data_IF_416595274634
#
_entry.id   IF_416595274634
#
_cell.length_a   1.000
_cell.length_b   1.000
_cell.length_c   1.000
_cell.angle_alpha   90.00
_cell.angle_beta   90.00
_cell.angle_gamma   90.00
#
_symmetry.space_group_name_H-M   'P 1'
#
loop_
_entity.id
_entity.type
_entity.pdbx_description
1 polymer ?
#
# COMPACT_ATOMS: atom_id res chain seq x y z
N UNK A 1 -67.10 -27.29 -39.93
CA UNK A 1 -66.32 -26.49 -40.79
C UNK A 1 -65.47 -25.58 -39.84
N UNK A 2 -64.00 -25.98 -39.26
CA UNK A 2 -62.69 -26.14 -38.82
C UNK A 2 -62.09 -24.58 -38.61
N UNK A 3 -62.91 -23.71 -37.63
CA UNK A 3 -61.96 -22.31 -37.72
C UNK A 3 -61.66 -22.21 -36.40
N UNK A 4 -62.13 -23.47 -35.36
CA UNK A 4 -61.51 -22.80 -34.12
C UNK A 4 -59.93 -23.43 -34.21
N UNK A 5 -59.44 -24.61 -35.19
CA UNK A 5 -57.68 -24.86 -34.83
C UNK A 5 -56.72 -23.88 -35.61
N UNK A 6 -57.43 -22.92 -36.23
CA UNK A 6 -56.45 -21.70 -37.23
C UNK A 6 -56.01 -20.63 -36.04
N UNK A 7 -56.54 -20.43 -34.81
CA UNK A 7 -56.56 -19.52 -33.56
C UNK A 7 -56.14 -19.71 -32.70
N UNK A 8 -56.02 -21.31 -32.31
CA UNK A 8 -55.15 -21.32 -31.46
C UNK A 8 -53.73 -21.56 -32.20
N UNK A 9 -53.34 -22.29 -33.37
CA UNK A 9 -51.93 -22.65 -33.96
C UNK A 9 -51.51 -21.02 -33.75
N UNK A 10 -51.90 -19.85 -34.32
CA UNK A 10 -51.53 -18.38 -34.01
C UNK A 10 -51.03 -17.47 -33.21
N UNK A 11 -51.67 -18.27 -32.07
CA UNK A 11 -52.06 -17.98 -30.71
C UNK A 11 -50.45 -18.96 -29.88
N UNK A 12 -50.22 -20.17 -30.33
CA UNK A 12 -49.12 -21.11 -29.76
C UNK A 12 -47.85 -20.11 -30.55
N UNK A 13 -47.97 -19.45 -31.94
CA UNK A 13 -47.17 -19.28 -32.39
C UNK A 13 -46.11 -17.87 -32.04
N UNK A 14 -47.12 -16.91 -31.45
CA UNK A 14 -47.15 -15.55 -31.29
C UNK A 14 -46.32 -15.73 -29.87
N UNK A 15 -47.31 -16.98 -28.69
CA UNK A 15 -45.95 -16.82 -27.54
C UNK A 15 -45.01 -17.78 -27.93
N UNK A 16 -44.98 -18.58 -28.48
CA UNK A 16 -43.15 -19.10 -29.16
C UNK A 16 -42.10 -17.69 -29.24
N UNK A 17 -42.96 -16.88 -29.67
CA UNK A 17 -42.03 -15.61 -30.41
C UNK A 17 -41.73 -14.80 -29.42
N UNK A 18 -42.37 -14.65 -28.41
CA UNK A 18 -42.26 -14.04 -26.97
C UNK A 18 -41.52 -14.51 -25.99
N UNK A 19 -41.76 -15.84 -25.92
CA UNK A 19 -40.23 -16.63 -25.30
C UNK A 19 -39.22 -16.55 -25.54
N UNK A 20 -38.93 -16.88 -27.26
CA UNK A 20 -37.58 -16.21 -28.05
C UNK A 20 -37.48 -15.05 -27.83
N UNK A 21 -37.86 -13.70 -27.85
CA UNK A 21 -37.69 -12.73 -27.72
C UNK A 21 -37.13 -12.51 -25.99
N UNK A 22 -37.90 -12.86 -25.25
CA UNK A 22 -37.63 -13.02 -24.00
C UNK A 22 -35.89 -13.44 -23.67
N UNK A 23 -35.74 -15.06 -24.51
CA UNK A 23 -34.48 -15.42 -24.02
C UNK A 23 -33.15 -14.79 -24.89
N UNK A 24 -33.14 -14.19 -25.67
CA UNK A 24 -32.79 -13.00 -27.00
C UNK A 24 -32.09 -12.20 -25.46
N UNK A 25 -33.41 -11.47 -25.31
CA UNK A 25 -32.77 -10.16 -24.65
C UNK A 25 -32.29 -10.66 -23.13
N UNK A 26 -32.63 -11.57 -22.60
CA UNK A 26 -32.07 -12.30 -21.29
C UNK A 26 -30.74 -12.54 -21.61
N UNK A 27 -30.25 -12.96 -22.53
CA UNK A 27 -28.95 -13.67 -23.13
C UNK A 27 -28.02 -12.64 -23.51
N UNK A 28 -28.41 -11.24 -23.99
CA UNK A 28 -27.77 -10.27 -24.55
C UNK A 28 -27.53 -9.24 -22.89
N UNK A 29 -28.43 -9.50 -22.21
CA UNK A 29 -28.54 -8.72 -20.71
C UNK A 29 -27.62 -8.83 -19.81
N UNK A 30 -27.38 -10.44 -19.75
CA UNK A 30 -26.47 -11.30 -19.00
C UNK A 30 -24.78 -11.29 -19.38
N UNK A 31 -24.76 -11.21 -20.85
CA UNK A 31 -23.25 -11.58 -21.17
C UNK A 31 -23.20 -9.99 -20.95
N UNK A 32 -24.12 -8.53 -21.38
CA UNK A 32 -23.51 -7.38 -20.89
C UNK A 32 -23.44 -6.97 -19.81
N UNK A 33 -23.83 -7.82 -18.88
CA UNK A 33 -23.35 -7.73 -17.07
C UNK A 33 -22.59 -8.26 -16.93
N UNK A 34 -22.13 -9.45 -17.45
CA UNK A 34 -20.69 -10.36 -16.87
C UNK A 34 -19.78 -9.56 -17.57
N UNK A 35 -19.80 -8.65 -19.07
CA UNK A 35 -18.91 -8.10 -19.69
C UNK A 35 -18.22 -6.86 -18.51
N UNK A 36 -19.06 -5.88 -18.32
CA UNK A 36 -19.21 -4.92 -17.35
C UNK A 36 -18.55 -5.30 -16.03
N UNK A 37 -19.16 -6.90 -15.11
CA UNK A 37 -18.90 -6.91 -14.41
C UNK A 37 -17.00 -7.34 -14.37
N UNK A 38 -16.51 -7.99 -15.62
CA UNK A 38 -15.12 -8.26 -15.64
C UNK A 38 -14.46 -7.14 -15.90
N UNK A 39 -14.88 -5.93 -16.47
CA UNK A 39 -14.45 -4.51 -16.47
C UNK A 39 -13.86 -4.31 -15.42
N UNK A 40 -14.98 -4.21 -14.14
CA UNK A 40 -15.31 -3.86 -13.23
C UNK A 40 -13.82 -4.00 -12.25
N UNK A 41 -14.54 -5.70 -12.38
CA UNK A 41 -12.89 -6.42 -11.71
C UNK A 41 -11.70 -5.90 -11.97
N UNK A 42 -11.66 -5.79 -13.09
CA UNK A 42 -10.61 -5.32 -13.81
C UNK A 42 -9.73 -4.15 -13.17
N UNK A 43 -10.48 -3.02 -13.18
CA UNK A 43 -10.07 -1.81 -12.56
C UNK A 43 -9.73 -1.89 -11.01
N UNK A 44 -11.31 -2.51 -10.73
CA UNK A 44 -10.48 -2.76 -9.48
C UNK A 44 -9.40 -3.03 -8.68
N UNK A 45 -8.64 -4.18 -9.24
CA UNK A 45 -7.40 -4.68 -9.36
C UNK A 45 -6.52 -3.56 -9.30
N UNK A 46 -6.58 -2.86 -10.53
CA UNK A 46 -5.50 -1.56 -10.84
C UNK A 46 -5.65 -0.91 -9.92
N UNK A 47 -6.75 -0.04 -9.48
CA UNK A 47 -6.39 0.97 -8.33
C UNK A 47 -6.39 0.33 -7.63
N UNK A 48 -6.46 -1.30 -6.60
CA UNK A 48 -5.91 -1.24 -6.03
C UNK A 48 -4.42 -1.62 -5.99
N UNK A 49 -3.96 -2.26 -6.57
CA UNK A 49 -2.61 -2.10 -7.13
C UNK A 49 -1.69 -1.21 -6.99
N UNK A 50 -2.59 0.23 -7.43
CA UNK A 50 -1.76 2.01 -7.58
C UNK A 50 -2.30 2.38 -6.27
N UNK A 51 -3.18 2.07 -5.68
CA UNK A 51 -3.21 2.41 -4.12
C UNK A 51 -1.93 2.04 -3.33
N UNK A 52 -1.65 0.56 -3.59
CA UNK A 52 -0.57 0.02 -2.62
C UNK A 52 0.38 0.76 -2.82
N UNK A 53 0.72 0.68 -4.22
CA UNK A 53 2.21 1.23 -4.85
C UNK A 53 2.47 2.64 -4.06
N UNK A 54 1.44 3.59 -3.99
CA UNK A 54 1.45 5.05 -3.17
C UNK A 54 1.68 4.57 -1.66
N UNK A 55 0.96 3.46 -1.32
CA UNK A 55 1.14 3.58 0.26
C UNK A 55 2.71 3.04 0.27
N UNK A 56 3.10 2.46 -0.30
CA UNK A 56 4.67 1.44 -0.48
C UNK A 56 5.71 3.04 -0.01
N UNK A 57 5.22 4.14 -1.37
CA UNK A 57 6.15 5.43 -0.96
C UNK A 57 6.02 6.02 -0.26
N UNK A 58 5.06 6.23 0.71
CA UNK A 58 4.69 7.15 1.64
C UNK A 58 4.76 5.87 3.21
N UNK A 59 5.11 4.82 3.18
CA UNK A 59 5.86 4.06 4.23
C UNK A 59 7.56 4.27 4.00
N UNK A 60 7.86 3.93 2.67
CA UNK A 60 9.37 4.11 2.82
C UNK A 60 9.71 5.24 3.39
N UNK A 61 8.84 6.98 3.16
CA UNK A 61 9.16 8.25 3.70
C UNK A 61 8.72 8.63 5.13
N UNK A 62 7.41 7.75 5.95
CA UNK A 62 7.97 7.61 7.17
C UNK A 62 8.45 6.73 7.67
N UNK A 63 9.10 5.68 7.18
CA UNK A 63 10.22 5.21 7.67
C UNK A 63 11.27 5.72 8.14
N UNK A 64 11.72 6.51 7.14
CA UNK A 64 13.19 7.41 6.71
C UNK A 64 12.99 8.25 7.37
N UNK A 65 11.95 9.19 7.89
CA UNK A 65 11.49 10.23 8.66
C UNK A 65 11.86 9.53 10.51
N UNK A 66 11.14 8.88 10.32
CA UNK A 66 11.22 8.06 11.95
C UNK A 66 12.96 7.95 11.96
N UNK A 67 13.74 7.21 11.05
CA UNK A 67 14.91 7.18 11.18
C UNK A 67 15.70 8.62 11.33
N UNK A 68 15.34 9.30 10.57
CA UNK A 68 16.00 10.67 11.08
C UNK A 68 15.67 11.22 12.62
N UNK A 69 14.55 10.95 12.82
CA UNK A 69 13.76 11.72 14.00
C UNK A 69 14.94 10.56 14.93
N UNK A 70 14.72 9.62 14.74
CA UNK A 70 15.48 8.17 15.98
C UNK A 70 17.37 8.59 16.34
N UNK A 71 18.11 8.90 15.02
CA UNK A 71 19.50 9.06 14.71
C UNK A 71 19.65 10.53 15.66
N UNK A 72 18.60 11.82 15.10
CA UNK A 72 19.12 12.42 16.41
C UNK A 72 18.74 12.52 17.97
N UNK A 73 17.24 11.65 17.77
CA UNK A 73 17.06 11.43 19.53
C UNK A 73 18.14 10.74 20.25
N UNK A 74 18.57 10.03 19.58
CA UNK A 74 19.82 9.23 20.57
C UNK A 74 21.18 9.75 19.98
N UNK A 75 21.59 10.25 18.90
CA UNK A 75 22.67 10.81 19.16
C UNK A 75 23.34 12.37 19.82
N UNK A 76 22.15 12.95 19.99
CA UNK A 76 22.15 13.84 21.14
C UNK A 76 22.26 14.18 22.34
N UNK A 77 21.74 12.91 23.11
CA UNK A 77 22.24 12.81 24.46
C UNK A 77 23.61 11.66 24.42
N UNK A 78 23.63 11.30 23.34
CA UNK A 78 25.17 10.54 23.78
C UNK A 78 26.24 11.53 23.46
N UNK A 79 26.13 12.40 22.39
CA UNK A 79 27.12 13.69 22.69
C UNK A 79 27.66 14.26 24.03
N UNK A 80 26.27 14.75 24.23
CA UNK A 80 26.13 15.30 26.25
C UNK A 80 27.20 13.98 26.92
N UNK A 81 26.75 12.72 26.91
CA UNK A 81 27.45 11.76 27.48
C UNK A 81 28.63 11.53 27.56
N UNK A 82 29.48 12.12 26.44
CA UNK A 82 30.98 12.59 25.92
C UNK A 82 31.22 13.21 25.94
N UNK A 83 30.70 14.67 26.04
CA UNK A 83 31.14 15.49 26.14
C UNK A 83 31.50 15.97 27.86
N UNK A 84 30.52 15.36 28.62
CA UNK A 84 30.71 15.22 30.25
C UNK A 84 31.91 14.11 30.62
N UNK A 85 32.08 12.95 29.94
CA UNK A 85 33.01 11.85 30.19
C UNK A 85 34.35 12.62 29.69
N UNK A 86 34.38 13.29 28.88
CA UNK A 86 35.33 14.17 28.68
C UNK A 86 35.86 15.30 29.63
N UNK A 87 34.89 16.21 30.20
CA UNK A 87 35.35 17.30 30.89
C UNK A 87 35.64 16.67 32.34
N UNK A 88 35.41 15.68 32.88
CA UNK A 88 35.30 15.06 34.01
C UNK A 88 36.44 13.80 34.03
N UNK A 89 36.54 13.29 33.19
CA UNK A 89 37.81 12.36 33.41
C UNK A 89 38.72 11.72 31.97
N UNK A 90 39.24 13.42 32.04
CA UNK A 90 39.86 13.22 30.86
C UNK A 90 41.22 11.86 30.74
N UNK A 91 41.60 11.64 32.10
CA UNK A 91 42.99 10.98 32.26
C UNK A 91 42.31 9.48 32.10
N UNK A 92 41.52 8.88 32.46
CA UNK A 92 40.86 7.53 32.45
C UNK A 92 39.98 7.53 31.21
N UNK A 93 39.82 8.68 30.56
CA UNK A 93 39.03 8.28 29.14
C UNK A 93 40.31 8.12 28.15
N UNK A 94 41.89 8.86 28.27
CA UNK A 94 42.79 8.71 27.50
C UNK A 94 43.28 7.24 27.41
N UNK A 95 43.64 7.04 28.50
CA UNK A 95 44.07 5.66 29.12
C UNK A 95 42.95 4.32 28.13
N UNK A 96 41.94 4.53 27.69
CA UNK A 96 41.03 3.47 27.31
C UNK A 96 40.31 3.65 25.75
N UNK A 97 40.56 4.88 25.63
CA UNK A 97 40.42 5.05 23.97
C UNK A 97 41.42 5.33 23.21
N UNK A 98 42.52 5.52 23.75
CA UNK A 98 44.06 5.61 23.19
C UNK A 98 44.07 7.16 22.80
N UNK A 99 45.24 7.59 22.57
CA UNK A 99 45.55 9.21 22.72
C UNK A 99 45.21 9.72 21.56
N UNK A 100 45.33 8.61 19.92
CA UNK A 100 44.84 9.04 18.81
C UNK A 100 43.38 9.27 18.38
N UNK A 101 42.78 8.78 19.59
CA UNK A 101 41.20 9.07 18.93
C UNK A 101 40.86 10.09 20.23
N UNK A 102 41.34 10.53 20.93
CA UNK A 102 41.07 11.26 22.41
C UNK A 102 41.48 12.73 21.36
N UNK A 103 42.46 12.34 20.62
CA UNK A 103 42.41 13.86 19.79
C UNK A 103 41.33 14.43 19.09
N UNK A 104 41.55 13.06 18.28
CA UNK A 104 40.54 13.76 17.15
C UNK A 104 39.07 13.72 17.85
N UNK A 105 38.29 13.08 19.13
CA UNK A 105 37.25 13.52 19.83
C UNK A 105 37.52 15.21 20.49
N UNK A 106 38.45 15.22 20.66
CA UNK A 106 38.77 16.30 21.21
C UNK A 106 38.57 17.96 20.14
N UNK A 107 38.89 17.61 19.44
CA UNK A 107 39.20 18.64 17.41
C UNK A 107 37.73 18.75 17.70
N UNK A 108 36.56 17.39 17.15
CA UNK A 108 35.38 17.52 16.95
C UNK A 108 34.17 17.95 18.10
N UNK A 109 34.40 17.81 19.22
CA UNK A 109 33.88 18.14 20.66
C UNK A 109 34.23 19.36 21.07
N UNK A 110 35.69 19.64 20.82
CA UNK A 110 36.22 20.85 21.24
C UNK A 110 35.53 22.60 21.43
N UNK A 111 35.30 22.89 20.10
CA UNK A 111 33.65 23.90 20.56
C UNK A 111 32.53 23.57 20.66
N UNK A 112 31.57 22.49 21.31
CA UNK A 112 30.76 22.17 21.84
C UNK A 112 31.04 22.35 23.64
N UNK A 113 32.56 21.15 23.91
CA UNK A 113 33.20 21.57 25.30
C UNK A 113 33.05 22.99 26.01
N UNK A 114 33.56 23.76 24.83
CA UNK A 114 34.16 24.86 24.93
C UNK A 114 32.25 25.74 25.64
N UNK A 115 31.51 25.93 24.55
CA UNK A 115 30.29 26.25 24.63
C UNK A 115 29.81 25.38 25.85
N UNK A 116 29.78 24.41 26.59
CA UNK A 116 29.35 23.66 27.89
C UNK A 116 29.96 24.40 28.90
N UNK A 117 31.48 25.00 28.70
CA UNK A 117 32.15 25.55 30.13
C UNK A 117 31.26 26.64 30.77
N UNK A 118 30.82 27.57 29.06
CA UNK A 118 29.75 28.76 29.45
C UNK A 118 28.65 28.90 30.46
N UNK A 119 28.09 27.14 30.68
CA UNK A 119 26.65 27.03 31.17
C UNK A 119 27.41 27.17 32.70
N UNK A 120 26.62 28.09 33.72
CA UNK A 120 26.79 28.01 35.33
C UNK A 120 26.22 26.52 36.18
N UNK A 121 27.40 26.36 36.51
CA UNK A 121 27.09 24.37 37.09
C UNK A 121 26.17 24.29 38.35
N UNK A 122 25.15 25.62 38.35
CA UNK A 122 23.57 26.01 39.13
C UNK A 122 22.63 25.28 38.29
N UNK A 123 22.83 25.78 36.43
CA UNK A 123 22.16 25.05 35.71
C UNK A 123 22.28 23.67 34.81
N UNK A 124 22.81 23.09 35.45
CA UNK A 124 23.98 22.52 34.28
C UNK A 124 22.75 20.66 34.50
N UNK A 125 22.40 20.62 35.74
CA UNK A 125 21.25 19.49 35.99
C UNK A 125 20.25 19.69 35.27
N UNK A 126 19.35 20.88 34.99
CA UNK A 126 18.45 21.18 34.21
C UNK A 126 18.61 21.25 33.03
N UNK A 127 19.65 22.05 32.39
CA UNK A 127 19.86 21.37 31.10
C UNK A 127 19.93 20.30 30.52
N UNK A 128 20.31 19.10 30.96
CA UNK A 128 20.86 17.94 30.96
C UNK A 128 19.81 17.22 31.03
N UNK A 129 19.05 17.60 31.84
CA UNK A 129 17.42 17.00 32.32
C UNK A 129 16.52 17.36 31.02
N UNK A 130 16.57 18.98 30.95
CA UNK A 130 15.84 19.70 29.48
C UNK A 130 16.24 18.63 28.30
N UNK A 131 17.41 18.42 27.91
CA UNK A 131 17.83 17.54 26.78
C UNK A 131 17.70 16.42 26.74
N UNK A 132 17.81 15.72 27.79
CA UNK A 132 17.11 14.08 28.19
C UNK A 132 15.93 14.34 27.72
N UNK A 133 14.75 14.66 28.22
CA UNK A 133 13.66 15.25 27.99
C UNK A 133 13.27 15.13 26.65
N UNK A 134 13.71 16.04 26.13
CA UNK A 134 13.46 16.84 24.10
C UNK A 134 13.90 15.53 23.80
N UNK A 135 15.00 14.93 23.57
CA UNK A 135 15.64 13.42 22.84
C UNK A 135 14.13 12.68 23.07
N UNK A 136 13.99 12.32 24.07
CA UNK A 136 13.05 11.48 24.81
C UNK A 136 11.57 11.21 24.05
N UNK A 137 11.40 13.05 23.70
CA UNK A 137 10.03 13.45 22.81
C UNK A 137 10.32 12.64 21.24
N UNK A 138 11.88 13.56 21.21
CA UNK A 138 12.17 13.14 19.72
C UNK A 138 11.82 11.48 19.45
N UNK A 139 12.43 10.96 20.12
CA UNK A 139 12.26 9.48 19.99
C UNK A 139 10.82 8.50 20.04
N UNK A 140 9.66 9.34 20.54
CA UNK A 140 8.37 9.05 20.91
C UNK A 140 7.94 9.44 19.32
N UNK A 141 8.39 11.31 18.86
CA UNK A 141 7.95 11.59 17.61
C UNK A 141 8.43 10.76 16.25
N UNK A 142 9.57 9.91 16.83
CA UNK A 142 10.36 8.85 15.91
C UNK A 142 9.61 7.83 15.64
N UNK A 143 8.72 7.06 16.79
CA UNK A 143 8.18 6.09 16.65
C UNK A 143 6.83 6.11 16.29
N UNK A 144 5.94 7.46 16.49
CA UNK A 144 4.74 7.83 15.88
C UNK A 144 4.79 8.09 14.43
N UNK A 145 5.88 8.52 13.77
CA UNK A 145 6.17 9.08 12.70
C UNK A 145 6.34 7.77 11.55
N UNK A 146 7.38 6.82 12.53
CA UNK A 146 7.74 5.33 11.58
C UNK A 146 6.58 4.17 11.87
N UNK A 147 4.89 5.08 11.69
CA UNK A 147 4.37 4.41 11.92
C UNK A 147 3.57 3.15 10.42
N UNK A 148 3.90 2.32 9.67
CA UNK A 148 3.34 1.97 8.32
C UNK A 148 2.12 1.21 8.30
N UNK A 149 1.67 1.73 7.00
CA UNK A 149 0.47 1.25 6.84
C UNK A 149 0.86 -0.50 6.17
N UNK A 150 0.11 -0.88 6.53
CA UNK A 150 0.02 -2.92 5.96
C UNK A 150 0.12 -2.64 4.20
N UNK A 151 1.08 -3.02 3.15
CA UNK A 151 0.61 -3.14 2.38
C UNK A 151 1.11 -4.46 1.76
N UNK A 152 -0.02 -4.68 0.38
CA UNK A 152 0.13 -6.57 -0.32
C UNK A 152 1.12 -6.99 -0.39
N UNK A 153 1.19 -8.07 0.15
CA UNK A 153 2.26 -9.16 -0.13
C UNK A 153 2.70 -9.23 -1.57
N UNK A 154 3.97 -9.50 -1.76
CA UNK A 154 3.99 -9.96 -3.41
C UNK A 154 3.11 -11.03 -4.17
N UNK A 155 3.20 -12.34 -3.22
CA UNK A 155 2.11 -12.96 -4.07
C UNK A 155 0.21 -12.37 -3.62
N UNK A 156 -0.12 -11.95 -2.92
CA UNK A 156 -1.49 -11.10 -3.32
C UNK A 156 -1.21 -10.72 -4.20
N UNK A 157 -0.13 -9.82 -4.28
CA UNK A 157 -0.10 -9.31 -5.85
C UNK A 157 -0.33 -10.30 -7.09
N UNK A 158 0.32 -10.94 -7.00
CA UNK A 158 0.35 -11.68 -8.36
C UNK A 158 -0.95 -12.60 -8.63
N UNK A 159 -1.73 -13.10 -7.15
CA UNK A 159 -2.67 -13.35 -7.38
C UNK A 159 -3.70 -12.18 -7.50
N UNK A 160 -3.90 -11.13 -8.00
CA UNK A 160 -4.42 -10.25 -8.14
C UNK A 160 -4.57 -10.08 -9.64
N UNK A 161 -3.51 -10.03 -10.59
CA UNK A 161 -3.25 -9.97 -11.55
C UNK A 161 -3.25 -11.27 -12.01
N UNK A 162 -3.17 -12.26 -11.73
CA UNK A 162 -3.54 -13.48 -12.26
C UNK A 162 -5.33 -13.93 -12.53
N UNK A 163 -6.12 -13.16 -11.90
CA UNK A 163 -7.65 -12.95 -11.27
C UNK A 163 -7.74 -12.29 -12.28
N UNK A 164 -7.34 -10.58 -12.57
CA UNK A 164 -7.26 -9.64 -14.05
C UNK A 164 -7.42 -10.42 -15.48
N UNK A 165 -5.99 -11.32 -15.04
CA UNK A 165 -6.19 -11.64 -16.23
C UNK A 165 -6.58 -12.78 -16.85
N UNK A 166 -7.10 -13.45 -16.09
CA UNK A 166 -8.11 -14.69 -16.44
C UNK A 166 -9.26 -14.15 -16.57
N UNK A 167 -9.81 -13.16 -15.74
CA UNK A 167 -10.94 -12.57 -16.29
C UNK A 167 -11.31 -11.81 -17.67
N UNK A 168 -10.02 -11.28 -17.70
CA UNK A 168 -9.89 -10.04 -19.63
C UNK A 168 -10.11 -11.47 -20.32
N UNK A 169 -8.67 -12.48 -20.15
CA UNK A 169 -8.72 -13.54 -21.78
C UNK A 169 -9.52 -14.61 -21.52
N UNK A 170 -9.83 -14.96 -20.58
CA UNK A 170 -10.80 -16.53 -20.61
C UNK A 170 -12.05 -15.74 -20.45
N UNK A 171 -12.29 -14.82 -19.86
CA UNK A 171 -14.30 -15.11 -19.37
C UNK A 171 -14.85 -14.19 -20.70
N UNK A 172 -13.57 -13.25 -21.53
CA UNK A 172 -14.33 -12.73 -22.69
C UNK A 172 -13.90 -13.29 -23.61
N UNK A 173 -13.41 -14.02 -23.72
CA UNK A 173 -13.33 -15.41 -25.21
C UNK A 173 -14.35 -16.03 -24.91
N UNK A 174 -14.63 -16.47 -23.71
CA UNK A 174 -16.09 -17.03 -23.30
C UNK A 174 -17.17 -16.78 -23.84
N UNK A 175 -17.63 -15.55 -23.75
CA UNK A 175 -18.00 -14.59 -23.95
C UNK A 175 -18.53 -14.54 -25.25
N UNK A 176 -17.55 -14.60 -26.32
CA UNK A 176 -17.51 -14.56 -27.80
C UNK A 176 -18.24 -15.53 -28.57
N UNK A 177 -17.39 -17.14 -27.81
CA UNK A 177 -17.74 -18.23 -28.08
C UNK A 177 -19.05 -18.49 -27.69
N UNK A 178 -19.94 -18.07 -26.82
CA UNK A 178 -20.89 -18.46 -26.34
C UNK A 178 -22.25 -17.27 -27.07
N UNK A 179 -22.02 -16.19 -27.36
CA UNK A 179 -22.42 -15.84 -28.39
C UNK A 179 -23.14 -16.41 -29.27
N UNK A 180 -21.75 -16.91 -30.25
CA UNK A 180 -21.79 -17.12 -31.54
C UNK A 180 -21.96 -18.62 -31.95
N UNK A 181 -22.26 -19.26 -30.61
CA UNK A 181 -23.12 -20.86 -30.49
C UNK A 181 -24.42 -20.65 -30.51
N UNK A 182 -24.72 -19.57 -29.85
CA UNK A 182 -26.16 -19.01 -29.35
C UNK A 182 -26.98 -18.69 -30.76
N UNK A 183 -26.04 -17.94 -31.49
CA UNK A 183 -26.08 -17.38 -32.99
C UNK A 183 -26.42 -18.36 -33.86
N UNK A 184 -25.65 -19.07 -33.85
CA UNK A 184 -25.59 -20.37 -34.47
C UNK A 184 -26.63 -21.36 -34.69
N UNK A 185 -27.33 -21.90 -33.29
CA UNK A 185 -28.38 -22.20 -33.14
C UNK A 185 -29.74 -21.90 -33.34
N UNK A 186 -29.59 -20.16 -33.30
CA UNK A 186 -31.05 -19.99 -33.80
C UNK A 186 -30.66 -19.53 -34.99
N UNK A 187 -30.18 -19.34 -35.93
CA UNK A 187 -30.07 -19.13 -37.41
C UNK A 187 -30.43 -20.88 -38.11
N UNK A 188 -30.19 -21.70 -37.33
CA UNK A 188 -30.29 -22.76 -38.09
C UNK A 188 -31.51 -24.21 -37.38
N UNK A 189 -32.44 -23.11 -36.34
CA UNK A 189 -33.71 -23.80 -35.71
C UNK A 189 -34.50 -22.74 -37.10
N UNK A 190 -34.25 -21.56 -37.60
CA UNK A 190 -35.04 -20.91 -38.04
C UNK A 190 -35.52 -21.38 -40.09
N UNK A 191 -34.30 -22.27 -40.37
CA UNK A 191 -34.10 -22.70 -41.63
C UNK A 191 -34.65 -24.16 -41.79
N UNK A 192 -34.89 -24.94 -40.51
CA UNK A 192 -35.98 -26.36 -40.79
C UNK A 192 -37.14 -26.32 -40.55
#
# INVERSE_FOLDING_TARGET
MNQKGSRCANQIEEVCKEVEKTINQTIQNTLNSLERDCDQIAQLVDDKLKEDSLQGSRNLRARFRGFCYGVVGLTLPLLLLATFLISTSHSTLATVLGDSLMITLDIYLGPLSTAWKRVPQKYTQHIIGGILVMGLVMLLLARFSSRTVTTLTRKQKKKLNEISEFVQKTVKSKKQTLYQEYLQQSVAEQDL
#
